data_IF_742213816962
#
_entry.id   IF_742213816962
#
_cell.length_a   1.000
_cell.length_b   1.000
_cell.length_c   1.000
_cell.angle_alpha   90.00
_cell.angle_beta   90.00
_cell.angle_gamma   90.00
#
_symmetry.space_group_name_H-M   'P 1'
#
loop_
_entity.id
_entity.type
_entity.pdbx_description
1 polymer ?
#
# COMPACT_ATOMS: atom_id res chain seq x y z
N UNK A 1 -21.55 -13.93 -3.80
CA UNK A 1 -22.42 -12.57 -3.96
C UNK A 1 -21.93 -11.83 -2.84
N UNK A 2 -20.86 -12.51 -1.83
CA UNK A 2 -20.65 -12.35 -0.51
C UNK A 2 -19.46 -11.03 -0.47
N UNK A 3 -18.75 -11.45 -1.91
CA UNK A 3 -17.65 -10.58 -1.83
C UNK A 3 -17.80 -9.09 -2.29
N UNK A 4 -19.08 -8.74 -3.27
CA UNK A 4 -19.81 -7.31 -3.84
C UNK A 4 -20.27 -6.72 -2.24
N UNK A 5 -20.47 -7.38 -1.95
CA UNK A 5 -21.64 -6.78 -0.37
C UNK A 5 -20.50 -6.15 0.22
N UNK A 6 -19.49 -6.97 0.66
CA UNK A 6 -18.24 -6.28 1.56
C UNK A 6 -17.50 -4.91 1.09
N UNK A 7 -16.99 -5.15 0.07
CA UNK A 7 -16.71 -4.11 -1.26
C UNK A 7 -17.37 -3.08 -1.17
N UNK A 8 -18.91 -3.05 -1.15
CA UNK A 8 -19.76 -2.26 -1.12
C UNK A 8 -19.99 -1.47 -0.07
N UNK A 9 -20.01 -2.48 1.24
CA UNK A 9 -19.88 -2.09 2.55
C UNK A 9 -18.90 -0.52 2.42
N UNK A 10 -17.80 -0.86 2.46
CA UNK A 10 -16.36 -0.80 2.52
C UNK A 10 -16.45 0.86 2.01
N UNK A 11 -16.23 0.59 0.48
CA UNK A 11 -16.78 2.07 -0.48
C UNK A 11 -17.47 2.95 0.49
N UNK A 12 -19.39 2.14 0.92
CA UNK A 12 -20.01 3.17 1.44
C UNK A 12 -19.40 3.76 2.90
N UNK A 13 -19.06 3.17 3.10
CA UNK A 13 -18.37 3.81 4.64
C UNK A 13 -16.98 4.47 5.07
N UNK A 14 -16.53 4.31 3.43
CA UNK A 14 -15.17 5.55 3.21
C UNK A 14 -15.83 7.00 2.47
N UNK A 15 -17.05 6.60 1.80
CA UNK A 15 -17.45 7.93 1.25
C UNK A 15 -18.14 8.39 2.57
N UNK A 16 -19.28 8.02 3.74
CA UNK A 16 -19.50 8.46 4.61
C UNK A 16 -18.74 9.17 5.96
N UNK A 17 -17.24 8.38 5.85
CA UNK A 17 -16.34 8.99 6.29
C UNK A 17 -15.51 10.31 6.29
N UNK A 18 -15.33 10.31 4.62
CA UNK A 18 -15.52 11.43 3.83
C UNK A 18 -16.24 12.41 4.33
N UNK A 19 -17.48 12.72 4.00
CA UNK A 19 -18.70 13.17 4.29
C UNK A 19 -18.71 13.38 6.21
N UNK A 20 -18.30 13.01 6.69
CA UNK A 20 -18.28 13.47 7.98
C UNK A 20 -16.98 14.24 8.55
N UNK A 21 -15.64 13.89 8.11
CA UNK A 21 -14.69 14.81 7.74
C UNK A 21 -14.87 16.54 7.17
N UNK A 22 -15.57 16.26 5.94
CA UNK A 22 -16.09 17.45 5.71
C UNK A 22 -16.60 18.18 6.78
N UNK A 23 -17.78 17.58 6.96
CA UNK A 23 -18.38 17.77 8.06
C UNK A 23 -17.79 18.87 9.19
N UNK A 24 -16.63 17.47 9.93
CA UNK A 24 -15.94 18.25 11.02
C UNK A 24 -15.02 19.49 10.48
N UNK A 25 -14.78 19.52 9.37
CA UNK A 25 -13.80 20.83 8.78
C UNK A 25 -14.57 21.80 8.63
N UNK A 26 -16.55 22.07 8.27
CA UNK A 26 -17.33 23.16 8.17
C UNK A 26 -17.79 23.02 9.70
N UNK A 27 -17.71 22.60 10.51
CA UNK A 27 -18.61 22.58 12.06
C UNK A 27 -17.63 23.81 13.02
N UNK A 28 -17.79 24.76 12.48
CA UNK A 28 -17.97 25.82 12.99
C UNK A 28 -16.85 25.77 14.33
N UNK A 29 -15.41 26.32 13.76
CA UNK A 29 -14.07 27.14 14.38
C UNK A 29 -14.68 28.41 13.87
N UNK A 30 -15.55 28.90 15.14
CA UNK A 30 -15.36 30.12 15.54
C UNK A 30 -14.18 30.77 16.24
N UNK A 31 -13.33 30.99 14.74
CA UNK A 31 -12.17 31.84 14.46
C UNK A 31 -12.88 33.28 14.71
N UNK A 32 -12.48 33.81 16.09
CA UNK A 32 -12.58 35.28 16.12
C UNK A 32 -11.96 36.22 15.02
N UNK A 33 -13.00 36.99 14.19
CA UNK A 33 -12.59 37.16 13.23
C UNK A 33 -11.16 38.11 13.19
N UNK A 34 -10.47 38.34 14.34
CA UNK A 34 -9.36 39.35 14.44
C UNK A 34 -7.86 38.54 14.48
N UNK A 35 -7.85 37.32 13.62
CA UNK A 35 -6.72 36.23 13.50
C UNK A 35 -6.34 36.29 11.94
N UNK A 36 -7.35 36.49 11.01
CA UNK A 36 -7.41 37.17 9.67
C UNK A 36 -6.79 37.94 9.52
N UNK A 37 -5.02 37.62 9.83
CA UNK A 37 -4.22 39.12 9.24
C UNK A 37 -4.02 38.85 8.03
N UNK A 38 -4.38 40.13 7.39
CA UNK A 38 -4.08 40.75 5.67
C UNK A 38 -3.12 39.53 5.20
N UNK A 39 -3.52 38.75 4.95
CA UNK A 39 -2.86 38.08 3.76
C UNK A 39 -3.22 39.46 2.52
N UNK A 40 -1.53 40.16 2.27
CA UNK A 40 -1.68 41.00 0.87
C UNK A 40 -2.80 40.51 0.07
N UNK A 41 -3.28 41.20 -0.78
CA UNK A 41 -3.98 40.88 -1.99
C UNK A 41 -3.30 40.45 -3.00
N UNK A 42 -1.65 40.12 -2.94
CA UNK A 42 -0.67 39.67 -4.00
C UNK A 42 -0.48 38.24 -2.85
N UNK A 43 -0.87 37.62 -1.74
CA UNK A 43 -0.89 36.24 -1.75
C UNK A 43 -2.01 35.15 -2.09
N UNK A 44 -3.10 35.84 -2.00
CA UNK A 44 -4.82 35.19 -2.36
C UNK A 44 -4.11 35.24 -4.17
N UNK A 45 -3.66 36.30 -4.91
CA UNK A 45 -3.71 36.26 -6.13
C UNK A 45 -2.50 34.72 -6.03
N UNK A 46 -1.29 34.89 -5.34
CA UNK A 46 -0.35 33.61 -5.47
C UNK A 46 -0.82 32.25 -5.84
N UNK A 47 -1.75 32.15 -4.55
CA UNK A 47 -3.11 30.93 -4.72
C UNK A 47 -3.69 30.67 -5.46
N UNK A 48 -4.04 31.65 -6.29
CA UNK A 48 -4.88 31.67 -7.13
C UNK A 48 -4.47 30.79 -8.75
N UNK A 49 -3.12 31.97 -8.78
CA UNK A 49 -2.26 31.13 -10.04
C UNK A 49 -1.87 29.83 -9.91
N UNK A 50 -1.29 29.55 -8.62
CA UNK A 50 -0.31 28.13 -7.89
C UNK A 50 -1.88 27.07 -8.88
N UNK A 51 -2.89 27.73 -8.01
CA UNK A 51 -4.29 26.56 -8.42
C UNK A 51 -4.29 26.54 -10.01
N UNK A 52 -4.23 27.58 -10.69
CA UNK A 52 -4.23 27.21 -12.53
C UNK A 52 -3.27 26.98 -13.09
N UNK A 53 -2.08 26.83 -12.76
CA UNK A 53 -0.89 26.90 -13.16
C UNK A 53 -0.78 24.45 -13.37
N UNK A 54 -1.46 24.34 -11.75
CA UNK A 54 -1.96 23.22 -11.37
C UNK A 54 -2.63 22.07 -12.07
N UNK A 55 -3.82 23.09 -12.81
CA UNK A 55 -4.71 22.49 -13.47
C UNK A 55 -4.63 22.39 -14.99
N UNK A 56 -3.89 23.63 -15.38
CA UNK A 56 -3.19 23.58 -16.86
C UNK A 56 -1.99 22.01 -16.80
N UNK A 57 -1.56 21.91 -15.98
CA UNK A 57 -0.37 20.99 -16.17
C UNK A 57 -1.25 19.37 -16.53
N UNK A 58 -0.61 18.65 -17.71
CA UNK A 58 -1.24 17.53 -17.61
C UNK A 58 -0.64 16.42 -16.35
N UNK A 59 -1.86 15.71 -16.24
CA UNK A 59 -1.70 14.80 -14.88
C UNK A 59 -0.89 13.67 -15.15
N UNK A 60 0.63 13.32 -14.49
CA UNK A 60 1.46 12.57 -14.25
C UNK A 60 0.50 10.81 -14.38
N UNK A 61 1.37 9.90 -14.82
CA UNK A 61 0.92 8.66 -14.76
C UNK A 61 0.39 8.21 -13.66
N UNK A 62 0.77 8.26 -12.48
CA UNK A 62 0.76 7.82 -11.19
C UNK A 62 -0.99 8.69 -10.55
N UNK A 63 -1.30 9.85 -11.12
CA UNK A 63 -1.94 10.90 -10.26
C UNK A 63 -3.20 9.99 -11.25
N UNK A 64 -3.24 10.27 -12.67
CA UNK A 64 -4.22 9.27 -13.68
C UNK A 64 -4.40 8.00 -13.00
N UNK A 65 -3.44 6.96 -12.58
CA UNK A 65 -3.59 5.84 -12.36
C UNK A 65 -4.33 5.84 -10.93
N UNK A 66 -4.36 6.85 -9.95
CA UNK A 66 -4.70 6.70 -8.66
C UNK A 66 -6.32 7.28 -8.93
N UNK A 67 -6.50 8.13 -10.07
CA UNK A 67 -7.71 8.28 -10.37
C UNK A 67 -8.65 7.93 -10.71
N UNK A 68 -7.96 6.49 -11.85
CA UNK A 68 -8.76 5.12 -12.25
C UNK A 68 -9.35 4.45 -11.10
N UNK A 69 -8.20 4.61 -10.46
CA UNK A 69 -8.65 3.34 -8.92
C UNK A 69 -10.30 3.82 -8.04
N UNK A 70 -10.23 5.01 -8.35
CA UNK A 70 -11.79 5.13 -7.51
C UNK A 70 -12.90 5.52 -8.55
N UNK A 71 -12.84 4.55 -9.86
CA UNK A 71 -13.85 4.33 -10.77
C UNK A 71 -14.50 2.67 -10.35
N UNK A 72 -16.11 2.54 -10.47
CA UNK A 72 -16.34 1.64 -10.55
C UNK A 72 -16.10 0.14 -10.30
N UNK A 73 -15.06 0.20 -11.63
CA UNK A 73 -14.73 -0.92 -12.30
C UNK A 73 -12.83 -0.63 -12.40
N UNK A 74 -12.17 -0.41 -11.64
CA UNK A 74 -10.48 0.09 -12.07
C UNK A 74 -10.21 -1.32 -13.02
N UNK A 75 -9.25 -0.70 -14.15
CA UNK A 75 -8.81 -1.89 -14.75
C UNK A 75 -7.72 -2.53 -13.74
N UNK A 76 -7.39 -4.06 -13.93
CA UNK A 76 -6.09 -4.38 -13.17
C UNK A 76 -4.79 -3.74 -13.35
N UNK A 77 -4.38 -3.42 -14.47
CA UNK A 77 -3.56 -2.73 -14.89
C UNK A 77 -2.54 -1.29 -14.24
N UNK A 78 -3.92 -0.81 -13.74
CA UNK A 78 -3.75 0.49 -12.81
C UNK A 78 -3.26 0.09 -11.67
N UNK A 79 -3.67 -1.44 -10.92
CA UNK A 79 -3.01 -2.06 -9.73
C UNK A 79 -1.63 -2.19 -9.63
N UNK A 80 -1.15 -2.68 -11.11
CA UNK A 80 -0.20 -3.01 -11.94
C UNK A 80 1.32 -2.11 -11.54
N UNK A 81 0.31 -1.12 -11.72
CA UNK A 81 1.22 0.38 -12.33
C UNK A 81 1.16 1.13 -11.07
N UNK A 82 0.26 0.81 -9.78
CA UNK A 82 0.63 1.52 -8.33
C UNK A 82 1.22 0.75 -7.93
N UNK A 83 1.39 -0.51 -7.93
CA UNK A 83 2.10 -1.61 -6.49
C UNK A 83 3.71 -1.36 -7.42
N UNK A 84 3.98 -1.37 -8.49
CA UNK A 84 5.28 -1.30 -9.02
C UNK A 84 5.91 -0.10 -8.34
N UNK A 85 4.76 1.02 -8.52
CA UNK A 85 5.89 2.41 -8.17
C UNK A 85 5.88 3.00 -6.85
N UNK A 86 4.87 2.54 -6.06
CA UNK A 86 4.99 2.10 -4.59
C UNK A 86 6.19 1.51 -4.17
N UNK A 87 6.24 0.15 -4.99
CA UNK A 87 7.82 -0.68 -4.42
C UNK A 87 9.09 -0.15 -4.93
N UNK A 88 9.46 0.81 -5.92
CA UNK A 88 10.17 1.52 -6.83
C UNK A 88 10.58 2.81 -5.34
N UNK A 89 9.15 3.50 -4.70
CA UNK A 89 9.58 4.36 -3.98
C UNK A 89 9.58 3.90 -2.54
N UNK A 90 10.37 2.47 -2.10
CA UNK A 90 10.04 2.09 -0.61
C UNK A 90 8.78 2.39 -0.19
N UNK A 91 7.92 2.64 -0.72
CA UNK A 91 6.35 2.48 -0.08
C UNK A 91 5.30 0.69 -0.01
N UNK A 92 6.21 -0.12 0.74
CA UNK A 92 6.10 -1.46 1.39
C UNK A 92 5.08 -1.57 1.83
N UNK A 93 4.40 -0.95 2.04
CA UNK A 93 2.99 -0.87 3.37
C UNK A 93 1.61 -0.80 2.49
N UNK A 94 2.13 0.24 1.63
CA UNK A 94 0.51 0.41 0.70
C UNK A 94 1.16 -0.40 -0.62
N UNK A 95 1.96 -0.65 -1.15
CA UNK A 95 2.61 -1.86 -2.36
C UNK A 95 1.49 -3.23 -1.50
N UNK A 96 1.82 -3.44 -0.53
CA UNK A 96 1.01 -4.61 -0.30
C UNK A 96 -0.55 -4.35 -0.20
N UNK A 97 -0.78 -3.50 0.52
CA UNK A 97 -2.22 -2.80 0.37
C UNK A 97 -2.79 -3.04 -0.94
N UNK A 98 -2.13 -2.52 -1.97
CA UNK A 98 -2.67 -2.54 -3.57
C UNK A 98 -2.67 -3.67 -4.44
N UNK A 99 -1.62 -4.42 -3.95
CA UNK A 99 -1.67 -5.74 -4.55
C UNK A 99 -2.51 -6.53 -3.77
N UNK A 100 -3.09 -6.57 -2.46
CA UNK A 100 -3.98 -7.33 -1.49
C UNK A 100 -5.52 -6.90 -2.79
N UNK A 101 -5.74 -5.61 -2.67
CA UNK A 101 -6.67 -4.96 -3.50
C UNK A 101 -7.18 -6.34 -5.10
N UNK A 102 -5.79 -6.46 -5.47
CA UNK A 102 -5.29 -6.88 -7.01
C UNK A 102 -5.90 -7.97 -6.89
N UNK A 103 -5.80 -8.83 -5.91
CA UNK A 103 -5.78 -10.57 -5.76
C UNK A 103 -7.24 -11.25 -5.69
N UNK A 104 -8.48 -9.95 -5.68
CA UNK A 104 -10.12 -10.00 -6.20
C UNK A 104 -9.96 -10.30 -7.57
N UNK A 105 -9.22 -10.02 -8.59
CA UNK A 105 -9.33 -10.22 -9.87
C UNK A 105 -8.65 -11.81 -10.46
N UNK A 106 -9.36 -12.45 -11.17
CA UNK A 106 -8.69 -13.70 -11.75
C UNK A 106 -8.00 -13.91 -12.63
N UNK A 107 -7.14 -12.65 -12.87
CA UNK A 107 -5.99 -13.07 -13.67
C UNK A 107 -4.49 -13.38 -13.41
N UNK A 108 -4.33 -15.05 -13.22
CA UNK A 108 -3.15 -15.00 -12.96
C UNK A 108 -1.65 -14.61 -13.34
N UNK A 109 -1.95 -14.42 -14.34
CA UNK A 109 -0.58 -13.27 -15.18
C UNK A 109 -0.12 -11.99 -14.46
N UNK A 110 -1.11 -11.35 -13.34
CA UNK A 110 -1.02 -10.29 -12.62
C UNK A 110 -0.01 -10.55 -11.49
N UNK A 111 -0.14 -11.73 -10.70
CA UNK A 111 0.45 -12.49 -9.44
C UNK A 111 1.26 -12.67 -10.47
N UNK A 112 2.00 -13.27 -10.99
CA UNK A 112 3.27 -13.68 -11.71
C UNK A 112 3.44 -12.78 -11.67
N UNK A 113 3.54 -11.74 -12.69
CA UNK A 113 4.02 -10.61 -13.13
C UNK A 113 4.99 -9.65 -11.86
N UNK A 114 4.25 -9.16 -10.81
CA UNK A 114 4.30 -8.92 -9.41
C UNK A 114 5.20 -10.10 -8.63
N UNK A 115 5.15 -10.66 -8.56
CA UNK A 115 6.11 -11.96 -7.83
C UNK A 115 6.90 -12.04 -8.53
N UNK A 116 7.45 -12.14 -9.70
CA UNK A 116 8.61 -12.19 -10.61
C UNK A 116 9.27 -11.31 -10.49
N UNK A 117 8.78 -9.64 -10.28
CA UNK A 117 9.76 -8.47 -10.01
C UNK A 117 10.02 -8.63 -8.83
N UNK A 118 9.24 -8.63 -7.47
CA UNK A 118 9.52 -9.37 -6.44
C UNK A 118 10.78 -10.18 -6.24
N UNK A 119 10.90 -11.12 -6.94
CA UNK A 119 11.83 -12.11 -7.34
C UNK A 119 13.04 -11.86 -7.66
N UNK A 120 13.25 -10.68 -8.47
CA UNK A 120 13.95 -10.43 -9.35
C UNK A 120 14.62 -9.04 -8.74
N UNK A 121 14.63 -9.09 -7.50
CA UNK A 121 14.94 -7.30 -6.66
C UNK A 121 16.38 -7.17 -6.69
N UNK A 122 16.87 -6.12 -6.65
CA UNK A 122 18.49 -6.03 -6.64
C UNK A 122 18.49 -6.25 -4.85
N UNK A 123 19.67 -6.59 -4.14
CA UNK A 123 20.01 -6.52 -3.17
C UNK A 123 20.12 -5.91 -2.22
N UNK A 124 20.04 -4.18 -2.82
CA UNK A 124 19.78 -3.02 -2.01
C UNK A 124 18.48 -3.16 -1.65
N UNK A 125 17.49 -3.30 -2.59
CA UNK A 125 16.34 -3.12 -2.80
C UNK A 125 15.65 -3.84 -1.61
N UNK A 126 16.14 -5.93 -1.61
CA UNK A 126 15.86 -6.82 -0.53
C UNK A 126 16.00 -5.97 0.65
N UNK A 127 17.26 -5.79 0.66
CA UNK A 127 17.55 -5.10 2.20
C UNK A 127 16.34 -4.03 3.00
N UNK A 128 16.65 -3.11 2.20
CA UNK A 128 15.26 -2.12 2.43
C UNK A 128 14.12 -2.76 2.82
N UNK A 129 13.64 -3.68 2.52
CA UNK A 129 12.43 -4.56 2.71
C UNK A 129 12.47 -5.36 4.30
N UNK A 130 13.59 -6.15 3.99
CA UNK A 130 14.21 -6.67 5.25
C UNK A 130 14.18 -5.46 6.75
N UNK A 131 14.64 -4.37 6.64
CA UNK A 131 14.40 -3.61 7.54
C UNK A 131 12.89 -2.81 7.82
N UNK A 132 12.26 -2.90 6.56
CA UNK A 132 10.92 -2.58 6.79
C UNK A 132 9.75 -3.71 7.68
N UNK A 133 10.60 -4.93 7.38
CA UNK A 133 8.91 -6.13 7.41
C UNK A 133 10.46 -6.23 9.20
N UNK A 134 11.28 -6.30 9.45
CA UNK A 134 12.25 -6.19 11.13
C UNK A 134 11.47 -5.23 12.17
N UNK A 135 10.94 -3.92 11.04
CA UNK A 135 9.91 -2.77 12.16
C UNK A 135 8.90 -3.59 12.47
N UNK A 136 7.94 -4.15 11.35
CA UNK A 136 6.49 -4.44 11.45
C UNK A 136 6.32 -5.41 12.28
N UNK A 137 7.22 -6.35 12.36
CA UNK A 137 7.83 -7.74 13.25
C UNK A 137 7.81 -7.28 14.37
N UNK A 138 8.89 -6.12 14.94
CA UNK A 138 8.61 -5.20 16.14
C UNK A 138 7.87 -4.81 17.14
N UNK A 139 6.80 -4.54 16.29
CA UNK A 139 5.50 -3.82 16.59
C UNK A 139 4.20 -4.78 16.74
N UNK A 140 4.57 -5.98 15.79
CA UNK A 140 3.44 -7.01 15.67
C UNK A 140 4.04 -8.24 15.63
N UNK A 141 4.31 -8.41 16.58
CA UNK A 141 4.80 -9.83 17.32
C UNK A 141 4.09 -11.66 16.59
N UNK A 142 2.94 -11.15 16.50
CA UNK A 142 1.86 -12.38 15.82
C UNK A 142 1.40 -12.05 14.75
N UNK A 143 2.13 -11.48 13.80
CA UNK A 143 2.16 -11.05 12.40
C UNK A 143 3.11 -11.93 11.19
N UNK A 144 1.98 -13.16 11.28
CA UNK A 144 2.22 -14.52 10.64
C UNK A 144 3.04 -14.23 9.13
N UNK A 145 2.30 -13.50 7.98
CA UNK A 145 2.73 -12.44 7.00
C UNK A 145 3.98 -11.92 6.74
N UNK A 146 4.13 -11.17 7.91
CA UNK A 146 5.00 -10.25 7.90
C UNK A 146 6.57 -11.19 8.11
N UNK A 147 6.36 -12.49 8.97
CA UNK A 147 7.52 -13.30 9.32
C UNK A 147 7.93 -13.94 7.83
N UNK A 148 7.01 -14.38 7.24
CA UNK A 148 6.95 -15.16 5.64
C UNK A 148 8.16 -14.30 4.55
N UNK A 149 7.24 -12.94 5.43
CA UNK A 149 7.88 -12.09 4.34
C UNK A 149 9.11 -11.70 4.44
N UNK A 150 10.24 -11.92 5.50
CA UNK A 150 11.49 -11.90 6.52
C UNK A 150 12.08 -12.77 5.48
N UNK A 151 11.41 -14.13 5.78
CA UNK A 151 11.71 -15.60 5.16
C UNK A 151 12.00 -15.65 3.97
N UNK A 152 11.31 -15.25 2.77
CA UNK A 152 11.35 -14.71 1.46
C UNK A 152 12.61 -13.92 1.21
N UNK A 153 12.58 -12.92 1.93
CA UNK A 153 13.33 -11.95 1.77
C UNK A 153 15.23 -12.53 1.66
N UNK A 154 15.01 -13.11 3.09
CA UNK A 154 16.38 -13.61 3.45
C UNK A 154 16.49 -14.85 2.74
N UNK A 155 16.13 -15.32 1.97
CA UNK A 155 16.21 -16.49 1.06
C UNK A 155 16.66 -16.34 -0.09
N UNK A 156 15.89 -15.15 -0.95
CA UNK A 156 16.35 -14.20 -1.93
C UNK A 156 17.88 -13.77 -1.87
N UNK A 157 18.04 -13.36 -0.66
CA UNK A 157 19.64 -12.80 -0.58
C UNK A 157 20.72 -14.10 0.09
N UNK A 158 20.26 -15.24 -0.05
CA UNK A 158 20.80 -16.66 0.16
C UNK A 158 21.11 -17.12 1.82
N UNK A 159 20.64 -15.87 2.62
CA UNK A 159 20.51 -16.06 3.67
C UNK A 159 19.28 -17.05 4.77
N UNK A 160 19.93 -17.99 4.07
CA UNK A 160 19.41 -19.44 4.68
C UNK A 160 19.35 -19.62 6.26
N UNK A 161 19.65 -19.25 6.84
CA UNK A 161 19.67 -18.77 8.09
C UNK A 161 18.96 -18.81 8.52
N UNK A 162 18.21 -16.95 8.26
CA UNK A 162 17.16 -15.94 8.87
C UNK A 162 16.39 -16.45 8.12
N UNK A 163 16.23 -17.08 7.25
CA UNK A 163 14.84 -17.68 6.13
C UNK A 163 14.60 -18.58 7.32
N UNK A 164 15.07 -19.80 7.90
CA UNK A 164 14.47 -20.79 8.08
C UNK A 164 14.14 -20.23 9.35
N UNK A 165 14.75 -19.08 10.81
CA UNK A 165 14.19 -18.70 11.71
C UNK A 165 12.96 -17.90 11.64
N UNK A 166 12.61 -17.23 10.58
CA UNK A 166 11.58 -16.49 10.12
C UNK A 166 10.31 -17.61 9.96
N UNK A 167 10.67 -18.75 9.36
CA UNK A 167 9.29 -19.40 8.83
C UNK A 167 9.33 -20.17 9.79
N UNK A 168 10.09 -20.86 10.95
CA UNK A 168 10.08 -21.73 11.87
C UNK A 168 8.98 -20.64 12.68
N UNK A 169 9.15 -18.89 12.90
CA UNK A 169 8.63 -18.27 13.70
C UNK A 169 7.07 -18.21 12.87
N UNK A 170 6.74 -18.34 11.69
CA UNK A 170 5.63 -17.87 10.79
C UNK A 170 4.63 -19.29 11.35
N UNK A 171 5.34 -20.22 11.30
CA UNK A 171 4.42 -21.70 11.74
C UNK A 171 4.11 -21.72 13.20
N UNK A 172 4.97 -21.28 14.04
CA UNK A 172 4.44 -21.15 15.36
C UNK A 172 3.29 -20.11 15.94
N UNK A 173 3.44 -19.15 15.01
CA UNK A 173 2.09 -18.17 14.70
C UNK A 173 0.93 -18.89 14.45
N UNK A 174 1.38 -19.46 13.13
CA UNK A 174 0.42 -20.57 12.93
C UNK A 174 0.32 -21.50 11.99
N UNK A 175 0.17 -22.83 13.53
CA UNK A 175 0.25 -24.15 12.53
C UNK A 175 -0.05 -24.82 11.61
N UNK A 176 -1.36 -24.04 11.47
CA UNK A 176 -2.01 -24.64 10.54
C UNK A 176 -1.79 -24.04 8.99
N UNK A 177 -0.45 -23.37 9.11
CA UNK A 177 0.24 -22.72 7.80
C UNK A 177 1.04 -23.60 6.81
N UNK A 178 0.31 -24.22 5.93
CA UNK A 178 0.42 -25.50 5.00
C UNK A 178 1.62 -24.75 3.96
N UNK A 179 1.61 -23.80 3.53
CA UNK A 179 3.03 -22.62 3.03
C UNK A 179 3.81 -22.92 3.51
N UNK A 180 3.92 -22.50 4.68
CA UNK A 180 5.05 -22.25 5.35
C UNK A 180 5.54 -23.38 5.70
N UNK A 181 5.18 -24.76 5.77
CA UNK A 181 5.71 -26.08 6.39
C UNK A 181 6.11 -26.55 5.02
N UNK A 182 5.39 -26.57 3.82
CA UNK A 182 5.75 -26.23 2.36
C UNK A 182 7.25 -25.89 2.35
N UNK A 183 7.37 -24.60 2.22
CA UNK A 183 8.47 -24.02 2.06
C UNK A 183 9.86 -24.17 3.00
N UNK A 184 9.32 -24.94 4.35
CA UNK A 184 10.42 -25.28 5.13
C UNK A 184 10.86 -26.54 5.03
N UNK A 185 10.21 -27.35 3.88
CA UNK A 185 10.76 -28.84 3.50
C UNK A 185 11.43 -28.92 2.54
N UNK A 186 11.23 -27.30 1.78
CA UNK A 186 12.19 -27.00 0.41
C UNK A 186 13.25 -26.55 1.08
N UNK A 187 13.70 -25.92 1.87
CA UNK A 187 14.84 -25.60 2.33
C UNK A 187 15.80 -26.35 3.40
N UNK A 188 15.08 -27.73 3.44
CA UNK A 188 15.99 -28.82 4.35
C UNK A 188 16.92 -29.34 3.27
#
# INVERSE_FOLDING_TARGET
MAKNKILSKTIKNIKKKKKGFLKIFFKKRSIKPSFFFLLPASFCILIGLTGIISFMLPKSNLERAKESLLRKNPAIETFVYLANNLLENSRFEEAEKIIKLAEGFDEDNLLKNIKEKQQNLDPKEIKKQIEYWEKVVKKKKDYRDAYLKLAILYFNLGDKKNSLENLKTAIEIDPNYDLGKKLLEELN
#
